data_IF_339303538062
#
_entry.id   IF_339303538062
#
_cell.length_a   1.000
_cell.length_b   1.000
_cell.length_c   1.000
_cell.angle_alpha   90.00
_cell.angle_beta   90.00
_cell.angle_gamma   90.00
#
_symmetry.space_group_name_H-M   'P 1'
#
loop_
_entity.id
_entity.type
_entity.pdbx_description
1 polymer ?
#
# COMPACT_ATOMS: atom_id res chain seq x y z
N UNK A 1 -29.49 31.67 -16.52
CA UNK A 1 -27.93 31.85 -15.63
C UNK A 1 -28.07 31.04 -14.88
N UNK A 2 -27.16 29.56 -15.39
CA UNK A 2 -27.30 28.44 -14.49
C UNK A 2 -26.05 28.68 -13.25
N UNK A 3 -26.75 28.18 -11.96
CA UNK A 3 -25.93 28.28 -10.79
C UNK A 3 -25.39 27.37 -10.98
N UNK A 4 -23.83 27.64 -10.75
CA UNK A 4 -22.65 26.28 -10.79
C UNK A 4 -23.05 26.35 -9.16
N UNK A 5 -23.20 24.93 -8.85
CA UNK A 5 -23.64 23.99 -7.28
C UNK A 5 -22.10 24.09 -7.06
N UNK A 6 -21.38 25.06 -6.12
CA UNK A 6 -20.08 24.84 -5.62
C UNK A 6 -19.87 23.52 -4.95
N UNK A 7 -19.07 22.24 -5.23
CA UNK A 7 -19.17 21.32 -4.42
C UNK A 7 -18.10 21.36 -3.29
N UNK A 8 -18.94 21.54 -2.09
CA UNK A 8 -17.54 21.77 -0.85
C UNK A 8 -16.85 20.53 -1.05
N UNK A 9 -15.62 21.04 -0.66
CA UNK A 9 -14.29 19.83 -0.64
C UNK A 9 -14.76 19.78 1.21
N UNK A 10 -15.18 18.17 0.77
CA UNK A 10 -15.18 17.17 2.44
C UNK A 10 -14.27 17.59 3.08
N UNK A 11 -14.47 17.62 4.69
CA UNK A 11 -13.82 17.65 5.63
C UNK A 11 -12.52 16.20 5.27
N UNK A 12 -11.38 16.39 5.04
CA UNK A 12 -9.97 15.34 5.22
C UNK A 12 -10.74 14.62 6.88
N UNK A 13 -10.66 13.87 7.38
CA UNK A 13 -10.57 13.24 8.79
C UNK A 13 -9.10 12.88 9.13
N UNK A 14 -8.85 13.31 10.24
CA UNK A 14 -7.38 12.59 10.77
C UNK A 14 -6.23 13.10 9.56
N UNK A 15 -4.99 12.61 10.18
CA UNK A 15 -3.67 13.25 10.13
C UNK A 15 -3.35 12.67 8.31
N UNK A 16 -4.27 11.84 7.54
CA UNK A 16 -4.22 11.19 6.48
C UNK A 16 -3.66 12.23 5.64
N UNK A 17 -2.35 11.76 5.15
CA UNK A 17 -1.82 12.27 4.02
C UNK A 17 -2.07 11.83 2.59
N UNK A 18 -2.34 10.84 2.04
CA UNK A 18 -2.58 10.33 0.49
C UNK A 18 -1.85 9.93 0.13
N UNK A 19 -0.33 9.42 1.00
CA UNK A 19 1.07 9.66 0.55
C UNK A 19 0.96 8.02 0.63
N UNK A 20 2.03 7.03 -0.31
CA UNK A 20 2.70 5.90 0.13
C UNK A 20 4.28 6.47 0.67
N UNK A 21 4.54 5.56 1.79
CA UNK A 21 5.30 5.51 2.69
C UNK A 21 6.34 3.80 2.02
N UNK A 22 7.45 4.29 1.32
CA UNK A 22 7.80 2.89 0.85
C UNK A 22 9.52 2.51 1.36
N UNK A 23 9.64 1.31 2.17
CA UNK A 23 10.88 1.32 2.71
C UNK A 23 11.47 -0.25 2.12
N UNK A 24 12.58 0.27 1.20
CA UNK A 24 13.10 -0.83 0.21
C UNK A 24 13.82 -2.05 1.02
N UNK A 25 14.18 -1.87 2.48
CA UNK A 25 14.78 -2.89 3.19
C UNK A 25 14.80 -2.43 4.45
N UNK A 26 13.06 -3.14 5.01
CA UNK A 26 12.49 -3.01 6.28
C UNK A 26 13.91 -3.59 7.36
N UNK A 27 14.85 -4.28 6.94
CA UNK A 27 15.95 -4.97 8.25
C UNK A 27 16.37 -4.15 8.69
N UNK A 28 16.50 -2.70 8.07
CA UNK A 28 17.65 -1.76 8.33
C UNK A 28 19.06 -2.02 8.24
N UNK A 29 19.41 -3.02 7.20
CA UNK A 29 20.81 -2.95 7.02
C UNK A 29 21.55 -2.32 5.85
N UNK A 30 20.68 -1.70 5.16
CA UNK A 30 21.35 -0.80 3.78
C UNK A 30 21.67 0.26 4.40
N UNK A 31 22.70 0.63 3.87
CA UNK A 31 23.08 1.93 4.17
C UNK A 31 21.80 3.21 3.55
N UNK A 32 21.30 2.82 2.38
CA UNK A 32 20.15 3.39 1.87
C UNK A 32 19.18 3.39 2.76
N UNK A 33 18.45 3.32 3.49
CA UNK A 33 17.74 2.47 4.89
C UNK A 33 16.53 3.73 4.73
N UNK A 34 16.61 4.96 4.24
CA UNK A 34 15.79 5.82 4.76
C UNK A 34 14.60 5.71 3.59
N UNK A 35 13.68 5.04 3.95
CA UNK A 35 12.61 4.95 3.45
C UNK A 35 11.84 6.19 2.98
N UNK A 36 11.29 6.17 1.97
CA UNK A 36 10.78 7.45 1.65
C UNK A 36 9.10 7.79 0.97
N UNK A 37 8.67 8.93 1.14
CA UNK A 37 7.33 9.12 0.92
C UNK A 37 7.27 9.60 -1.04
N UNK A 38 6.00 9.11 -1.76
CA UNK A 38 5.61 8.89 -2.29
C UNK A 38 4.55 9.65 -3.01
N UNK A 39 4.44 10.34 -3.74
CA UNK A 39 3.07 11.27 -3.85
C UNK A 39 2.11 10.77 -4.85
N UNK A 40 0.86 11.12 -5.17
CA UNK A 40 -0.03 9.99 -6.27
C UNK A 40 0.75 10.20 -7.66
N UNK A 41 0.71 11.39 -8.00
CA UNK A 41 1.30 11.90 -9.37
C UNK A 41 2.42 11.17 -9.56
N UNK A 42 3.15 10.62 -8.67
CA UNK A 42 4.91 9.76 -9.13
C UNK A 42 4.56 8.40 -9.05
N UNK A 43 3.50 8.26 -7.92
CA UNK A 43 3.63 6.83 -7.69
C UNK A 43 3.43 5.79 -8.88
N UNK A 44 2.75 6.09 -9.74
CA UNK A 44 2.88 4.98 -10.88
C UNK A 44 4.36 4.84 -11.65
N UNK A 45 4.78 5.78 -12.07
CA UNK A 45 6.28 5.48 -12.50
C UNK A 45 7.25 4.97 -11.47
N UNK A 46 7.12 5.59 -10.22
CA UNK A 46 7.77 5.26 -9.00
C UNK A 46 7.87 3.61 -8.78
N UNK A 47 6.47 2.85 -8.56
CA UNK A 47 5.50 2.00 -8.36
C UNK A 47 6.22 0.69 -9.62
N UNK A 48 6.60 1.31 -10.77
CA UNK A 48 6.95 0.21 -11.84
C UNK A 48 8.60 0.37 -11.99
N UNK A 49 9.61 0.57 -11.36
CA UNK A 49 10.75 1.28 -11.48
C UNK A 49 10.97 0.02 -9.72
N UNK A 50 10.56 0.47 -8.44
CA UNK A 50 10.56 -0.48 -7.56
C UNK A 50 10.33 -2.01 -7.18
N UNK A 51 8.85 -2.08 -8.14
CA UNK A 51 8.87 -3.57 -8.37
C UNK A 51 9.39 -4.28 -9.45
N UNK A 52 9.77 -5.15 -9.59
CA UNK A 52 10.28 -6.07 -10.99
C UNK A 52 9.06 -6.88 -11.48
N UNK A 53 9.08 -6.40 -12.63
CA UNK A 53 8.36 -7.09 -13.55
C UNK A 53 7.52 -8.11 -13.62
N UNK A 54 8.91 -9.02 -13.21
CA UNK A 54 8.93 -10.25 -13.29
C UNK A 54 8.03 -11.02 -11.50
N UNK A 55 8.19 -10.34 -10.63
CA UNK A 55 8.06 -10.49 -9.45
C UNK A 55 6.37 -10.80 -9.01
N UNK A 56 6.20 -12.49 -8.99
CA UNK A 56 5.05 -13.31 -8.49
C UNK A 56 5.02 -12.99 -7.32
N UNK A 57 3.61 -12.91 -6.81
CA UNK A 57 3.16 -13.30 -5.37
C UNK A 57 2.99 -14.68 -5.12
N UNK A 58 3.60 -15.24 -4.42
CA UNK A 58 3.43 -16.88 -4.19
C UNK A 58 2.46 -17.34 -3.29
N UNK A 59 2.50 -16.42 -2.09
CA UNK A 59 1.45 -16.60 -0.88
C UNK A 59 1.45 -15.27 -0.77
N UNK A 60 0.49 -14.86 0.08
CA UNK A 60 -0.37 -13.84 0.82
C UNK A 60 -0.73 -14.37 2.16
N UNK A 61 -1.05 -13.20 3.04
CA UNK A 61 -1.14 -13.84 4.51
C UNK A 61 -1.66 -12.25 5.01
N UNK A 62 -2.74 -12.04 5.77
CA UNK A 62 -3.21 -11.58 6.35
C UNK A 62 -3.01 -11.65 8.05
N UNK A 63 -2.29 -10.64 8.54
CA UNK A 63 -1.98 -10.25 10.44
C UNK A 63 -2.97 -9.10 10.40
N UNK A 64 -3.03 -9.48 11.91
CA UNK A 64 -3.40 -8.74 12.41
C UNK A 64 -2.88 -8.50 14.27
N UNK A 65 -3.03 -6.94 14.55
CA UNK A 65 -2.43 -6.84 15.79
C UNK A 65 -3.29 -6.14 16.87
N UNK A 66 -3.03 -6.23 17.86
CA UNK A 66 -3.65 -4.85 18.80
C UNK A 66 -3.30 -3.23 18.01
N UNK A 67 -4.36 -2.76 18.66
CA UNK A 67 -4.10 -1.13 18.53
C UNK A 67 -3.11 -0.27 19.24
N UNK A 68 -3.31 -1.00 20.76
CA UNK A 68 -2.29 -0.75 21.80
C UNK A 68 -1.95 -1.75 22.34
N UNK A 69 -0.83 -1.22 23.16
CA UNK A 69 0.14 -2.48 23.88
C UNK A 69 -0.76 -3.53 25.01
N UNK A 70 -0.97 -4.14 25.69
CA UNK A 70 -0.94 -4.30 26.66
C UNK A 70 -2.92 -5.55 26.21
N UNK A 71 -3.47 -5.09 25.45
CA UNK A 71 -4.94 -5.64 25.04
C UNK A 71 -4.66 -7.61 25.14
N UNK A 72 -5.50 -7.52 25.65
CA UNK A 72 -5.84 -8.96 26.45
C UNK A 72 -6.52 -10.00 24.90
N UNK A 73 -7.60 -9.03 24.11
CA UNK A 73 -8.23 -9.06 23.40
C UNK A 73 -8.58 -8.55 21.77
N UNK A 74 -8.31 -8.77 20.96
CA UNK A 74 -8.45 -7.69 19.62
C UNK A 74 -9.63 -7.91 18.91
N UNK A 75 -10.40 -8.81 18.99
CA UNK A 75 -11.80 -9.10 18.53
C UNK A 75 -12.60 -8.28 17.72
N UNK A 76 -12.70 -7.30 18.18
CA UNK A 76 -13.44 -6.37 17.59
C UNK A 76 -12.94 -4.82 16.96
N UNK A 77 -11.51 -4.56 18.05
CA UNK A 77 -10.82 -3.42 17.45
C UNK A 77 -9.19 -3.97 17.52
N UNK A 78 -8.76 -4.06 15.99
CA UNK A 78 -7.59 -4.55 15.71
C UNK A 78 -7.16 -3.72 14.49
N UNK A 79 -5.88 -3.79 14.30
CA UNK A 79 -4.79 -3.35 12.98
C UNK A 79 -4.99 -4.72 12.04
N UNK A 80 -5.20 -4.47 10.98
CA UNK A 80 -4.96 -5.43 9.75
C UNK A 80 -4.18 -5.21 8.70
N UNK A 81 -3.21 -5.93 8.21
CA UNK A 81 -2.05 -5.72 7.23
C UNK A 81 -1.86 -6.97 6.16
N UNK A 82 -0.91 -6.98 5.30
CA UNK A 82 -1.34 -7.57 4.34
C UNK A 82 1.04 -7.92 4.02
N UNK A 83 0.94 -9.46 4.65
CA UNK A 83 2.07 -9.71 3.95
C UNK A 83 2.17 -10.52 3.07
N UNK A 84 3.10 -11.02 2.15
CA UNK A 84 3.32 -11.21 0.70
C UNK A 84 4.63 -12.03 0.16
N UNK A 85 4.76 -13.22 0.25
CA UNK A 85 5.65 -13.61 -0.40
C UNK A 85 6.15 -14.03 -1.91
N UNK A 86 7.41 -12.98 -1.97
CA UNK A 86 7.53 -13.58 -3.85
C UNK A 86 8.60 -14.33 -4.16
N UNK A 87 8.72 -14.62 -5.95
CA UNK A 87 10.40 -15.75 -5.69
C UNK A 87 11.49 -14.77 -5.28
N UNK A 88 11.56 -13.25 -4.60
CA UNK A 88 12.87 -12.71 -4.45
C UNK A 88 12.76 -12.06 -3.28
N UNK A 89 11.46 -11.37 -2.43
CA UNK A 89 11.34 -10.85 -1.08
C UNK A 89 10.33 -11.09 -0.81
N UNK A 90 10.17 -11.34 0.84
CA UNK A 90 9.06 -10.82 1.56
C UNK A 90 8.59 -9.31 1.68
N UNK A 91 6.88 -9.31 1.22
CA UNK A 91 6.61 -7.63 1.54
C UNK A 91 5.46 -7.87 2.33
N UNK A 92 4.97 -6.39 2.85
CA UNK A 92 3.73 -6.07 3.62
C UNK A 92 3.65 -4.60 3.44
N UNK A 93 2.46 -4.35 2.82
CA UNK A 93 1.06 -3.47 2.58
C UNK A 93 0.14 -3.07 3.71
N UNK A 94 0.31 -2.44 4.14
CA UNK A 94 -0.92 -1.53 4.95
C UNK A 94 -1.02 -0.16 5.04
N UNK A 95 -2.95 0.00 5.74
CA UNK A 95 -2.93 1.66 5.86
C UNK A 95 -3.20 1.32 7.00
N UNK A 96 -2.69 2.96 7.30
CA UNK A 96 -2.69 3.44 8.76
C UNK A 96 -3.07 4.72 8.76
N UNK A 97 -3.00 5.41 10.05
CA UNK A 97 -3.61 6.62 10.14
C UNK A 97 -3.06 7.73 9.65
N UNK A 98 -2.11 7.68 9.16
CA UNK A 98 -1.29 8.65 8.05
C UNK A 98 -1.01 8.51 6.70
N UNK A 99 -0.78 7.23 6.21
CA UNK A 99 -0.39 6.95 4.62
C UNK A 99 -0.40 5.15 4.73
N UNK A 100 -0.49 4.91 3.32
CA UNK A 100 -0.02 3.35 3.13
C UNK A 100 1.71 3.25 3.14
N UNK A 101 1.95 1.83 4.04
CA UNK A 101 3.12 1.90 4.44
C UNK A 101 2.63 0.63 3.22
N UNK A 102 3.85 0.49 2.43
CA UNK A 102 4.75 -0.45 1.62
C UNK A 102 6.58 -0.80 2.40
N UNK A 103 6.67 -2.08 2.33
CA UNK A 103 7.78 -2.73 2.93
C UNK A 103 8.64 -3.68 2.28
N UNK A 104 9.31 -3.96 2.32
CA UNK A 104 10.42 -5.28 1.39
C UNK A 104 11.55 -5.76 2.57
N UNK A 105 11.72 -6.78 2.43
CA UNK A 105 12.53 -7.38 3.32
C UNK A 105 13.38 -8.93 2.73
N UNK A 106 14.37 -9.53 2.92
CA UNK A 106 14.83 -10.73 2.84
C UNK A 106 13.89 -11.64 3.65
N UNK A 107 14.06 -10.83 4.66
CA UNK A 107 13.59 -11.88 5.67
C UNK A 107 12.28 -11.62 6.19
N UNK A 108 11.33 -12.46 6.42
CA UNK A 108 9.99 -12.49 6.94
C UNK A 108 9.77 -11.40 8.26
N UNK A 109 10.44 -11.73 9.06
CA UNK A 109 10.87 -11.38 10.12
C UNK A 109 10.20 -9.60 9.77
N UNK A 110 11.01 -9.05 9.43
CA UNK A 110 11.48 -7.80 9.05
C UNK A 110 9.96 -6.77 8.66
N UNK A 111 9.06 -7.67 7.80
CA UNK A 111 7.98 -7.52 6.74
C UNK A 111 6.70 -7.58 7.82
N UNK A 112 6.86 -8.97 8.70
CA UNK A 112 5.90 -9.74 9.59
C UNK A 112 5.33 -8.50 10.74
N UNK A 113 6.79 -8.45 11.55
CA UNK A 113 6.85 -7.93 12.92
C UNK A 113 7.46 -6.38 12.94
N UNK A 114 7.60 -5.68 12.39
CA UNK A 114 8.02 -4.55 12.29
C UNK A 114 7.23 -3.99 11.45
N UNK A 115 6.67 -2.16 11.39
CA UNK A 115 6.14 -1.59 10.25
C UNK A 115 7.29 -0.39 10.85
N UNK A 116 7.97 0.52 9.74
CA UNK A 116 8.81 1.81 9.83
C UNK A 116 10.18 1.28 10.85
N UNK A 117 10.37 0.32 10.83
CA UNK A 117 11.33 0.45 12.06
C UNK A 117 11.02 -0.27 13.24
N UNK A 118 9.50 -0.20 13.81
CA UNK A 118 8.91 -0.28 14.92
C UNK A 118 8.16 -1.24 14.77
N UNK A 119 8.44 -2.21 15.95
CA UNK A 119 8.54 -3.55 16.25
C UNK A 119 6.77 -3.38 16.38
N UNK A 120 5.76 -4.57 16.05
CA UNK A 120 4.14 -4.20 16.08
C UNK A 120 3.75 -4.65 17.42
N UNK A 121 2.51 -3.79 17.81
CA UNK A 121 1.74 -4.28 19.20
C UNK A 121 1.65 -6.10 19.03
N UNK A 122 1.62 -6.92 20.19
CA UNK A 122 1.28 -8.47 19.83
C UNK A 122 0.27 -8.46 21.72
N UNK A 123 -0.37 -9.26 21.43
CA UNK A 123 -1.12 -9.73 22.41
C UNK A 123 -0.33 -9.42 23.61
N UNK A 124 -0.68 -9.56 25.22
CA UNK A 124 0.00 -9.98 25.86
C UNK A 124 -0.08 -11.25 26.03
N UNK A 125 -0.04 -11.79 25.59
CA UNK A 125 0.19 -13.41 25.54
C UNK A 125 0.56 -14.24 24.65
N UNK A 126 1.10 -13.04 23.51
CA UNK A 126 1.75 -13.91 22.09
C UNK A 126 2.91 -13.13 21.94
N UNK A 127 3.71 -13.59 21.36
CA UNK A 127 5.19 -12.80 21.28
C UNK A 127 5.15 -12.05 19.68
N UNK A 128 4.16 -12.66 18.95
CA UNK A 128 3.93 -12.18 17.32
C UNK A 128 2.58 -12.32 17.32
N UNK A 129 2.54 -10.99 16.20
CA UNK A 129 1.15 -10.90 15.18
C UNK A 129 0.33 -11.90 15.12
N UNK A 130 -0.70 -11.83 15.34
CA UNK A 130 -1.69 -12.82 14.62
C UNK A 130 -1.69 -13.39 13.37
N UNK A 131 -1.80 -14.29 12.41
CA UNK A 131 -1.76 -14.61 11.68
C UNK A 131 -3.80 -15.24 11.50
N UNK A 132 -4.40 -14.36 10.48
CA UNK A 132 -6.03 -14.34 10.26
C UNK A 132 -5.67 -15.38 9.26
N UNK A 133 -5.82 -15.04 7.68
CA UNK A 133 -6.19 -15.94 6.84
C UNK A 133 -4.54 -16.49 5.81
N UNK A 134 -4.25 -17.15 5.50
CA UNK A 134 -3.49 -16.92 4.22
C UNK A 134 -3.90 -17.85 2.68
N UNK A 135 -3.44 -17.88 1.61
CA UNK A 135 -3.51 -18.55 0.97
C UNK A 135 -2.19 -18.35 -0.17
N UNK A 136 -2.36 -19.71 -1.54
CA UNK A 136 -1.10 -19.17 -2.06
C UNK A 136 -1.57 -18.75 -3.30
N UNK A 137 -1.15 -17.75 -4.43
CA UNK A 137 -1.34 -16.96 -5.19
C UNK A 137 -0.51 -17.01 -6.63
N UNK A 138 -0.88 -16.43 -7.59
CA UNK A 138 0.01 -16.69 -8.90
C UNK A 138 0.03 -14.91 -9.39
N UNK A 139 -0.30 -14.18 -8.54
CA UNK A 139 -0.63 -12.86 -9.24
C UNK A 139 0.90 -12.04 -9.10
N UNK A 140 0.83 -11.51 -9.99
CA UNK A 140 1.31 -10.09 -10.61
C UNK A 140 2.05 -9.17 -9.26
N UNK A 141 2.91 -9.04 -8.84
CA UNK A 141 2.96 -7.80 -7.94
C UNK A 141 2.69 -6.59 -8.52
N UNK A 142 3.08 -6.10 -9.68
CA UNK A 142 2.90 -4.92 -10.66
C UNK A 142 1.39 -4.81 -10.81
N UNK A 143 0.52 -6.43 -10.74
CA UNK A 143 -0.64 -6.28 -11.12
C UNK A 143 -1.49 -6.01 -10.03
N UNK A 144 -1.06 -6.30 -8.58
CA UNK A 144 -1.56 -6.12 -7.79
C UNK A 144 -1.83 -4.32 -7.14
N UNK A 145 -0.28 -3.66 -7.67
CA UNK A 145 -0.21 -2.30 -7.48
C UNK A 145 -1.40 -1.44 -8.25
N UNK A 146 -1.47 -2.54 -9.53
CA UNK A 146 -1.91 -1.53 -10.92
C UNK A 146 -3.84 -1.20 -10.29
N UNK A 147 -3.99 -2.91 -9.95
CA UNK A 147 -5.20 -2.97 -9.44
C UNK A 147 -5.58 -1.90 -7.94
N UNK A 148 -4.96 -1.78 -6.92
CA UNK A 148 -4.88 -0.62 -6.08
C UNK A 148 -4.94 0.65 -6.28
N UNK A 149 -4.13 0.86 -7.77
CA UNK A 149 -4.25 2.20 -8.27
C UNK A 149 -6.19 2.74 -9.33
N UNK A 150 -6.03 1.71 -9.89
CA UNK A 150 -6.86 1.93 -10.58
C UNK A 150 -8.50 1.73 -9.53
N UNK A 151 -8.37 0.73 -9.03
CA UNK A 151 -9.51 1.91 -7.32
C UNK A 151 -9.34 2.29 -6.85
N UNK A 152 -8.70 3.66 -6.74
CA UNK A 152 -8.21 4.72 -6.35
C UNK A 152 -8.43 4.39 -4.67
N UNK A 153 -7.66 3.39 -4.37
CA UNK A 153 -7.23 2.96 -3.07
C UNK A 153 -6.72 4.12 -2.28
N UNK A 154 -6.02 4.99 -2.60
CA UNK A 154 -4.98 5.78 -2.09
C UNK A 154 -5.95 7.27 -1.82
N UNK A 155 -6.75 7.71 -2.91
CA UNK A 155 -7.55 8.95 -2.28
C UNK A 155 -8.92 8.08 -1.83
N UNK A 156 -9.50 6.80 -1.73
CA UNK A 156 -10.19 6.74 -0.94
C UNK A 156 -10.81 7.25 0.36
N UNK A 157 -11.69 8.07 0.48
CA UNK A 157 -12.07 8.70 1.87
C UNK A 157 -12.29 8.17 2.85
N UNK A 158 -11.65 8.96 3.86
CA UNK A 158 -11.42 8.51 5.20
C UNK A 158 -12.45 8.57 6.52
N UNK A 159 -13.38 7.11 6.36
CA UNK A 159 -14.38 6.91 6.97
C UNK A 159 -13.71 5.93 8.21
N UNK A 160 -13.59 6.22 9.31
CA UNK A 160 -13.12 5.45 10.52
C UNK A 160 -12.00 4.32 10.97
N UNK A 161 -10.68 4.70 10.94
CA UNK A 161 -9.61 3.86 11.07
C UNK A 161 -9.87 2.72 11.17
N UNK A 162 -10.84 1.84 12.10
CA UNK A 162 -10.75 0.22 11.90
C UNK A 162 -11.41 -0.53 10.85
N UNK A 163 -12.34 -0.17 10.24
CA UNK A 163 -12.87 -0.23 9.01
C UNK A 163 -12.56 -0.62 7.88
N UNK A 164 -11.31 0.29 8.02
CA UNK A 164 -10.53 1.28 6.70
C UNK A 164 -9.52 -0.05 6.39
N UNK A 165 -8.74 -0.19 7.86
CA UNK A 165 -7.39 -1.18 7.41
C UNK A 165 -8.20 -2.45 7.04
N UNK A 166 -8.96 -3.11 8.21
CA UNK A 166 -9.56 -4.11 7.90
C UNK A 166 -9.90 -4.86 6.57
N UNK A 167 -10.99 -3.63 6.00
CA UNK A 167 -11.15 -3.72 4.53
C UNK A 167 -10.05 -3.64 3.46
N UNK A 168 -9.41 -2.71 3.32
CA UNK A 168 -8.12 -2.30 2.65
C UNK A 168 -7.19 -4.19 2.54
N UNK A 169 -7.02 -4.29 3.55
CA UNK A 169 -5.96 -5.49 3.87
C UNK A 169 -6.98 -6.85 2.88
N UNK A 170 -8.30 -6.94 3.55
CA UNK A 170 -8.94 -8.29 2.57
C UNK A 170 -9.61 -7.69 1.55
N UNK A 171 -9.16 -6.40 0.58
CA UNK A 171 -9.57 -6.31 -0.83
C UNK A 171 -8.87 -6.87 -1.45
N UNK A 172 -6.98 -6.04 -0.80
CA UNK A 172 -5.59 -6.46 -1.43
C UNK A 172 -5.38 -8.29 -1.63
N UNK A 173 -6.00 -8.83 -0.02
CA UNK A 173 -5.60 -10.20 -0.04
C UNK A 173 -7.41 -10.98 -1.18
N UNK A 174 -8.07 -10.71 -1.75
CA UNK A 174 -8.92 -10.63 -2.12
C UNK A 174 -8.76 -10.87 -3.93
N UNK A 175 -7.78 -9.95 -4.01
CA UNK A 175 -7.40 -9.37 -5.28
C UNK A 175 -5.96 -10.58 -6.01
N UNK A 176 -5.79 -11.20 -4.84
CA UNK A 176 -4.60 -11.85 -5.11
C UNK A 176 -5.18 -13.39 -5.21
N UNK A 177 -6.60 -13.53 -5.07
CA UNK A 177 -6.80 -14.82 -5.41
C UNK A 177 -6.39 -15.28 -6.88
N UNK A 178 -6.27 -16.59 -6.66
CA UNK A 178 -6.33 -17.36 -8.31
C UNK A 178 -7.32 -17.13 -9.41
N UNK A 179 -7.03 -16.60 -10.16
CA UNK A 179 -8.03 -15.69 -11.02
C UNK A 179 -8.54 -17.29 -12.11
N UNK A 180 -9.55 -17.90 -11.69
CA UNK A 180 -10.03 -17.97 -13.05
C UNK A 180 -11.16 -17.42 -13.90
N UNK A 181 -10.19 -15.71 -13.95
CA UNK A 181 -10.44 -14.65 -14.79
C UNK A 181 -9.13 -14.11 -15.47
N UNK A 182 -8.67 -14.55 -16.43
CA UNK A 182 -7.82 -14.07 -17.13
C UNK A 182 -8.21 -12.62 -17.29
N UNK A 183 -7.17 -11.52 -16.73
CA UNK A 183 -7.11 -10.05 -16.97
C UNK A 183 -6.26 -9.88 -17.71
N UNK A 184 -6.53 -9.11 -19.33
CA UNK A 184 -5.85 -9.00 -20.48
C UNK A 184 -4.97 -8.49 -19.84
N UNK A 185 -3.06 -8.56 -20.21
CA UNK A 185 -1.90 -7.83 -20.21
C UNK A 185 -1.86 -6.67 -20.26
N UNK A 186 -2.94 -6.53 -21.57
CA UNK A 186 -2.78 -5.39 -22.44
C UNK A 186 -3.55 -4.07 -22.24
N UNK A 187 -4.00 -4.06 -20.91
CA UNK A 187 -4.52 -2.34 -21.01
C UNK A 187 -4.01 -1.16 -21.09
N UNK A 188 -2.38 -1.16 -21.18
CA UNK A 188 -1.39 0.11 -21.26
C UNK A 188 -0.77 0.14 -22.78
N UNK A 189 -1.76 0.84 -23.21
CA UNK A 189 -1.05 2.33 -25.15
C UNK A 189 -0.44 2.51 -24.21
N UNK A 190 1.09 2.73 -24.99
CA UNK A 190 2.11 4.07 -24.19
C UNK A 190 1.82 5.14 -24.59
N UNK A 191 1.30 5.00 -26.07
CA UNK A 191 1.26 6.25 -27.03
C UNK A 191 -0.32 7.34 -25.83
N UNK A 192 -0.90 6.61 -24.99
CA UNK A 192 -1.45 7.74 -23.92
C UNK A 192 -1.00 8.72 -23.53
N UNK A 193 0.11 8.73 -23.07
CA UNK A 193 1.14 9.42 -22.33
C UNK A 193 1.90 10.78 -23.19
N UNK A 194 1.82 10.49 -24.48
CA UNK A 194 2.57 11.70 -25.28
C UNK A 194 1.82 12.49 -25.42
N UNK A 195 0.66 12.15 -25.31
CA UNK A 195 -0.61 13.70 -25.80
C UNK A 195 -1.19 14.55 -24.25
N UNK A 196 -0.10 13.86 -22.99
CA UNK A 196 0.12 14.52 -22.37
C UNK A 196 0.84 15.73 -21.98
N UNK A 197 2.08 15.45 -22.44
CA UNK A 197 3.25 16.41 -22.21
C UNK A 197 3.57 17.82 -22.83
N UNK A 198 2.45 18.05 -23.81
CA UNK A 198 2.80 19.43 -24.61
C UNK A 198 2.36 20.66 -23.95
N UNK A 199 1.65 20.64 -22.68
CA UNK A 199 1.09 21.83 -21.70
C UNK A 199 2.04 22.22 -20.52
N UNK A 200 3.82 21.71 -20.66
CA UNK A 200 4.48 22.73 -19.66
C UNK A 200 4.77 23.72 -20.58
N UNK A 201 4.43 24.95 -21.11
CA UNK A 201 5.18 25.99 -21.45
C UNK A 201 5.90 26.44 -19.91
N UNK A 202 7.43 26.06 -20.11
CA UNK A 202 7.97 27.03 -19.09
C UNK A 202 8.11 28.24 -19.24
N UNK A 203 7.61 28.74 -17.66
CA UNK A 203 7.42 30.25 -17.39
C UNK A 203 9.05 30.68 -16.92
N UNK A 204 10.09 31.33 -17.63
CA UNK A 204 11.30 31.77 -17.42
C UNK A 204 10.91 33.03 -15.80
N UNK A 205 11.36 32.74 -15.11
CA UNK A 205 11.91 33.53 -13.83
C UNK A 205 12.93 34.63 -14.35
N UNK A 206 12.13 35.54 -14.91
CA UNK A 206 13.33 36.82 -14.74
C UNK A 206 13.28 37.56 -13.43
N UNK A 207 14.57 37.87 -13.23
CA UNK A 207 15.49 38.48 -12.02
C UNK A 207 14.98 39.71 -11.34
N UNK A 208 15.57 40.49 -10.35
CA UNK A 208 15.45 41.04 -9.90
C UNK A 208 16.67 40.59 -8.65
#
# INVERSE_FOLDING_TARGET
MSSFRSVSPGKKGGKWSGKLYFDSDASGKSDDTAGYYITDEKLQVTLKHLIRTDEKINHVWIYTTPLFKNQWSHVIMYHAYVVMETNTHWWSLEKNSENLVLQRSKTLEYVKDYCQGKKRNVLKNKSEPELWKHRESDFSLLQLFQNLWQKDELNSNFDLMMRNCQGFARRIFNSCSISKKKYPIDCFDPSELASKQTELKVIPLMGA
#
